data_IF_979919949077
#
_entry.id   IF_979919949077
#
_cell.length_a   1.000
_cell.length_b   1.000
_cell.length_c   1.000
_cell.angle_alpha   90.00
_cell.angle_beta   90.00
_cell.angle_gamma   90.00
#
_symmetry.space_group_name_H-M   'P 1'
#
loop_
_entity.id
_entity.type
_entity.pdbx_description
1 polymer ?
#
# COMPACT_ATOMS: atom_id res chain seq x y z
N UNK A 1 10.44 -30.19 17.94
CA UNK A 1 9.99 -30.26 17.16
C UNK A 1 9.03 -29.11 16.33
N UNK A 2 9.40 -29.41 14.83
CA UNK A 2 8.83 -28.13 13.97
C UNK A 2 7.54 -27.20 14.18
N UNK A 3 7.43 -26.17 14.62
CA UNK A 3 6.14 -25.36 14.85
C UNK A 3 5.21 -25.85 13.57
N UNK A 4 3.90 -25.71 14.22
CA UNK A 4 2.78 -26.45 13.28
C UNK A 4 2.35 -25.54 12.10
N UNK A 5 2.67 -24.28 12.03
CA UNK A 5 2.80 -23.19 11.07
C UNK A 5 4.10 -23.52 9.76
N UNK A 6 4.96 -24.20 10.37
CA UNK A 6 6.04 -24.84 9.04
C UNK A 6 5.50 -25.56 8.19
N UNK A 7 4.64 -26.29 8.84
CA UNK A 7 3.77 -27.63 7.68
C UNK A 7 3.27 -27.01 6.89
N UNK A 8 2.24 -25.67 6.57
CA UNK A 8 0.77 -25.89 6.08
C UNK A 8 2.18 -25.45 5.06
N UNK A 9 1.29 -25.68 3.90
CA UNK A 9 1.66 -25.45 2.44
C UNK A 9 2.02 -23.63 1.91
N UNK A 10 2.89 -23.50 1.18
CA UNK A 10 3.27 -21.62 0.73
C UNK A 10 1.48 -21.84 0.39
N UNK A 11 1.12 -22.06 -0.63
CA UNK A 11 -0.47 -21.51 -1.00
C UNK A 11 -1.67 -21.43 0.04
N UNK A 12 -1.38 -22.39 1.43
CA UNK A 12 -2.01 -21.52 2.49
C UNK A 12 -1.35 -20.73 3.01
N UNK A 13 -0.73 -20.17 3.22
CA UNK A 13 0.48 -19.11 3.68
C UNK A 13 -0.28 -17.94 2.85
N UNK A 14 -0.28 -18.35 1.74
CA UNK A 14 -0.34 -16.87 0.44
C UNK A 14 -1.91 -16.63 0.65
N UNK A 15 -2.90 -17.35 0.86
CA UNK A 15 -4.21 -16.92 0.98
C UNK A 15 -4.43 -16.84 2.47
N UNK A 16 -3.94 -16.93 3.68
CA UNK A 16 -4.04 -16.61 5.40
C UNK A 16 -3.56 -14.66 4.90
N UNK A 17 -2.05 -14.65 4.07
CA UNK A 17 -1.46 -13.21 3.87
C UNK A 17 -2.48 -12.52 3.16
N UNK A 18 -3.19 -13.08 2.34
CA UNK A 18 -4.26 -12.20 1.59
C UNK A 18 -5.53 -11.70 2.46
N UNK A 19 -5.92 -12.70 3.02
CA UNK A 19 -6.79 -12.21 3.99
C UNK A 19 -6.05 -11.33 5.07
N UNK A 20 -5.24 -11.03 5.41
CA UNK A 20 -4.55 -9.91 6.53
C UNK A 20 -4.56 -8.26 5.41
N UNK A 21 -4.84 -8.38 4.27
CA UNK A 21 -4.90 -7.23 3.06
C UNK A 21 -6.15 -6.62 3.40
N UNK A 22 -6.32 -5.29 3.65
CA UNK A 22 -7.57 -4.96 3.73
C UNK A 22 -8.55 -4.62 5.17
N UNK A 23 -8.41 -5.99 6.23
CA UNK A 23 -9.32 -6.20 6.84
C UNK A 23 -9.30 -5.42 8.17
N UNK A 24 -8.22 -5.05 8.39
CA UNK A 24 -7.68 -4.44 9.74
C UNK A 24 -7.03 -2.99 9.50
N UNK A 25 -6.98 -1.73 9.73
CA UNK A 25 -6.05 -1.25 10.11
C UNK A 25 -4.72 -1.24 10.51
N UNK A 26 -3.87 -1.41 10.01
CA UNK A 26 -2.34 -1.79 10.54
C UNK A 26 -1.73 -0.53 11.62
N UNK A 27 -2.08 0.75 11.63
CA UNK A 27 -1.71 1.80 11.98
C UNK A 27 -0.15 1.87 12.57
N UNK A 28 0.80 1.17 11.48
CA UNK A 28 2.14 0.93 11.74
C UNK A 28 2.84 0.98 10.98
N UNK A 29 2.57 -0.47 10.05
CA UNK A 29 3.51 -0.96 9.28
C UNK A 29 2.53 -1.83 8.43
N UNK A 30 3.08 -1.52 6.79
CA UNK A 30 2.25 -2.64 5.42
C UNK A 30 2.56 -3.79 5.89
N UNK A 31 1.46 -4.72 5.99
CA UNK A 31 1.30 -5.90 5.98
C UNK A 31 2.60 -6.64 5.56
N UNK A 32 3.00 -6.91 4.44
CA UNK A 32 4.37 -7.28 3.36
C UNK A 32 5.41 -7.16 4.71
N UNK A 33 5.48 -5.82 5.10
CA UNK A 33 7.09 -5.84 5.78
C UNK A 33 7.17 -6.59 6.87
N UNK A 34 5.72 -6.56 8.04
CA UNK A 34 5.57 -7.21 8.90
C UNK A 34 5.52 -8.47 8.89
N UNK A 35 4.71 -9.29 7.65
CA UNK A 35 4.96 -10.90 7.49
C UNK A 35 6.23 -11.26 6.96
N UNK A 36 7.16 -10.28 6.74
CA UNK A 36 8.53 -10.47 5.74
C UNK A 36 9.66 -10.95 7.16
N UNK A 37 8.88 -10.24 7.87
CA UNK A 37 10.47 -10.36 9.65
C UNK A 37 9.79 -11.53 10.58
N UNK A 38 8.47 -12.60 10.54
CA UNK A 38 8.29 -13.23 11.20
C UNK A 38 8.88 -14.27 11.14
N UNK A 39 9.65 -15.17 10.02
CA UNK A 39 10.30 -16.39 9.58
C UNK A 39 10.96 -16.35 8.23
N UNK A 40 12.22 -17.29 8.20
CA UNK A 40 12.95 -17.09 6.53
C UNK A 40 11.80 -17.80 5.58
N UNK A 41 10.74 -18.90 6.15
CA UNK A 41 10.05 -19.28 5.47
C UNK A 41 8.65 -18.41 4.96
N UNK A 42 8.20 -17.58 5.80
CA UNK A 42 7.45 -16.01 5.43
C UNK A 42 7.76 -15.56 4.63
N UNK A 43 9.06 -15.16 4.71
CA UNK A 43 10.04 -14.00 4.23
C UNK A 43 10.00 -14.16 2.10
N UNK A 44 10.45 -15.53 2.55
CA UNK A 44 10.81 -16.02 1.33
C UNK A 44 9.31 -15.93 0.62
N UNK A 45 7.93 -16.48 1.17
CA UNK A 45 6.81 -16.17 0.19
C UNK A 45 6.45 -14.87 -0.31
N UNK A 46 6.57 -13.97 1.15
CA UNK A 46 6.25 -12.98 1.07
C UNK A 46 7.21 -12.10 -0.38
N UNK A 47 7.85 -12.30 -0.46
CA UNK A 47 8.81 -11.79 -1.66
C UNK A 47 8.64 -12.32 -2.53
N UNK A 48 7.89 -13.56 -2.67
CA UNK A 48 7.38 -14.47 -3.91
C UNK A 48 6.18 -14.16 -4.64
N UNK A 49 5.37 -13.07 -3.98
CA UNK A 49 4.32 -12.96 -3.88
C UNK A 49 3.73 -11.53 -4.18
N UNK A 50 3.79 -11.18 -5.58
CA UNK A 50 3.87 -9.53 -5.73
C UNK A 50 2.37 -9.23 -5.73
N UNK A 51 1.03 -9.84 -5.57
CA UNK A 51 0.17 -9.08 -4.89
C UNK A 51 0.01 -8.89 -3.69
N UNK A 52 1.47 -8.96 -3.01
CA UNK A 52 1.29 -8.81 -1.66
C UNK A 52 1.71 -7.20 -1.17
N UNK A 53 2.12 -6.60 -2.27
CA UNK A 53 3.10 -5.54 -2.33
C UNK A 53 2.25 -4.40 -2.73
N UNK A 54 1.17 -5.16 -3.72
CA UNK A 54 0.07 -3.91 -4.35
C UNK A 54 -1.09 -3.79 -3.90
N UNK A 55 -1.58 -4.06 -2.50
CA UNK A 55 -2.09 -3.04 -2.24
C UNK A 55 -1.73 -2.04 -0.82
N UNK A 56 -2.14 -0.96 -1.05
CA UNK A 56 -1.13 0.27 0.04
C UNK A 56 -2.57 1.33 0.24
N UNK A 57 -2.46 1.46 1.29
CA UNK A 57 -3.60 2.27 1.93
C UNK A 57 -2.57 3.78 2.89
N UNK A 58 -2.70 4.58 2.24
CA UNK A 58 -2.16 5.38 2.68
C UNK A 58 -3.25 6.62 4.11
N UNK A 59 -3.33 7.12 4.82
CA UNK A 59 -1.95 6.65 5.85
C UNK A 59 -2.09 5.15 6.62
N UNK A 60 -3.46 4.50 6.13
CA UNK A 60 -3.91 3.40 7.42
C UNK A 60 -2.80 2.86 7.40
N UNK A 61 -1.93 2.47 6.63
CA UNK A 61 -0.86 1.25 6.63
C UNK A 61 0.48 2.24 7.20
N UNK A 62 0.31 3.12 7.50
CA UNK A 62 1.36 3.92 8.19
C UNK A 62 1.49 4.60 9.40
N UNK A 63 2.77 4.25 10.01
CA UNK A 63 2.50 5.49 11.69
C UNK A 63 2.44 6.98 11.86
N UNK A 64 1.39 7.73 12.80
CA UNK A 64 1.14 8.98 12.09
C UNK A 64 2.27 9.95 12.68
N UNK A 65 3.13 9.31 13.39
CA UNK A 65 4.05 10.05 13.73
C UNK A 65 5.13 10.22 12.86
N UNK A 66 5.67 9.32 11.45
CA UNK A 66 6.37 9.33 10.53
C UNK A 66 5.57 9.36 9.38
N UNK A 67 4.48 9.49 8.90
CA UNK A 67 3.93 9.58 7.43
C UNK A 67 4.91 9.35 6.60
N UNK A 68 5.23 10.99 6.36
CA UNK A 68 6.14 11.54 4.82
C UNK A 68 7.40 10.27 4.63
N UNK A 69 8.40 10.19 5.88
CA UNK A 69 9.81 9.73 5.61
C UNK A 69 9.28 8.21 5.88
N UNK A 70 8.66 7.23 6.50
CA UNK A 70 7.94 6.22 6.39
C UNK A 70 7.44 5.60 5.01
N UNK A 71 6.24 6.29 4.67
CA UNK A 71 6.11 6.35 3.68
C UNK A 71 7.08 6.65 2.21
N UNK A 72 7.84 7.37 1.85
CA UNK A 72 8.71 7.55 1.07
C UNK A 72 9.64 6.41 0.96
N UNK A 73 9.95 5.91 2.11
CA UNK A 73 10.91 4.44 1.98
C UNK A 73 10.12 3.37 1.42
N UNK A 74 9.04 3.60 2.29
CA UNK A 74 8.52 1.85 1.37
C UNK A 74 7.74 2.02 0.80
N UNK A 75 7.23 3.21 -0.21
CA UNK A 75 6.85 2.66 -1.02
C UNK A 75 7.33 1.96 -2.23
N UNK A 76 8.93 3.18 -2.77
CA UNK A 76 9.57 2.26 -3.63
C UNK A 76 10.01 0.82 -3.58
N UNK A 77 10.09 0.04 -2.12
CA UNK A 77 10.31 -1.02 -2.11
C UNK A 77 8.83 -1.89 -2.77
N UNK A 78 7.59 -1.40 -2.06
CA UNK A 78 6.21 -1.70 -2.29
C UNK A 78 6.42 -1.64 -4.10
N UNK A 79 6.56 -0.56 -5.21
CA UNK A 79 6.28 -0.74 -6.24
C UNK A 79 7.45 -1.43 -6.93
N UNK A 80 8.94 -1.23 -6.47
CA UNK A 80 9.26 -2.58 -6.99
C UNK A 80 9.10 -4.14 -6.96
N UNK A 81 8.66 -3.90 -5.48
CA UNK A 81 8.08 -6.12 -5.45
C UNK A 81 7.13 -5.90 -5.86
N UNK A 82 6.15 -5.57 -6.44
CA UNK A 82 4.61 -5.83 -6.93
C UNK A 82 5.25 -5.87 -8.69
N UNK A 83 5.74 -5.82 -9.25
CA UNK A 83 6.78 -6.34 -10.06
C UNK A 83 5.91 -5.33 -11.46
N UNK A 84 4.83 -6.47 -12.09
CA UNK A 84 3.73 -5.76 -12.96
C UNK A 84 2.43 -6.14 -12.65
N UNK A 85 2.57 -6.30 -11.53
CA UNK A 85 1.34 -6.64 -10.59
C UNK A 85 0.31 -5.31 -10.84
N UNK A 86 -1.21 -5.54 -10.90
CA UNK A 86 -1.97 -4.12 -10.62
C UNK A 86 -2.31 -3.55 -9.53
N UNK A 87 -1.66 -2.37 -9.10
CA UNK A 87 -1.73 -1.88 -7.81
C UNK A 87 -2.98 -1.13 -7.35
N UNK A 88 -3.44 -1.61 -6.33
CA UNK A 88 -4.72 -0.94 -5.56
C UNK A 88 -4.22 0.02 -4.81
N UNK A 89 -4.73 1.29 -4.79
CA UNK A 89 -4.39 1.98 -3.97
C UNK A 89 -5.14 3.03 -3.36
N UNK A 90 -5.58 3.25 -2.25
CA UNK A 90 -6.08 3.80 -1.24
C UNK A 90 -5.45 5.29 -0.80
N UNK A 91 -5.60 6.35 -0.93
CA UNK A 91 -5.23 7.58 -0.63
C UNK A 91 -6.01 8.32 0.08
N UNK A 92 -6.10 8.57 1.43
CA UNK A 92 -6.90 9.72 2.48
C UNK A 92 -6.25 10.60 2.87
N UNK A 93 -6.35 11.90 2.13
CA UNK A 93 -5.78 12.83 2.92
C UNK A 93 -6.31 13.02 4.20
N UNK A 94 -6.62 12.79 4.99
CA UNK A 94 -6.77 13.20 6.35
C UNK A 94 -5.82 14.91 7.17
N UNK A 95 -5.54 15.64 5.81
CA UNK A 95 -4.86 16.79 6.58
C UNK A 95 -5.98 17.67 7.53
N UNK A 96 -5.58 17.60 8.45
CA UNK A 96 -6.47 17.89 9.77
C UNK A 96 -5.92 19.40 10.32
N UNK A 97 -4.24 19.80 9.35
CA UNK A 97 -3.38 20.75 9.96
C UNK A 97 -2.87 21.61 8.89
N UNK A 98 -2.89 21.06 7.08
CA UNK A 98 -2.43 21.36 6.20
C UNK A 98 -3.21 22.77 5.82
N UNK A 99 -2.14 24.07 5.13
CA UNK A 99 -2.83 25.26 4.36
C UNK A 99 -3.03 24.24 3.14
N UNK A 100 -2.07 23.62 2.77
CA UNK A 100 -1.78 23.36 1.32
C UNK A 100 -2.96 21.98 0.76
N UNK A 101 -3.22 21.48 -0.40
CA UNK A 101 -4.15 20.46 -0.71
C UNK A 101 -3.82 19.34 -0.96
N UNK A 102 -4.45 18.42 -0.78
CA UNK A 102 -4.40 17.07 -0.88
C UNK A 102 -3.34 16.62 -2.05
N UNK A 103 -3.67 17.61 -2.98
CA UNK A 103 -2.48 17.17 -4.36
C UNK A 103 -1.14 17.88 -4.47
N UNK A 104 -0.60 18.42 -3.18
CA UNK A 104 0.66 19.01 -3.52
C UNK A 104 1.41 17.88 -1.77
N UNK A 105 0.81 16.88 -1.63
CA UNK A 105 1.34 16.21 -0.82
C UNK A 105 2.89 15.56 -1.97
N UNK A 106 3.89 15.49 -1.36
CA UNK A 106 5.47 14.95 -1.89
C UNK A 106 5.02 13.37 -2.47
N UNK A 107 4.08 12.94 -2.33
CA UNK A 107 3.55 11.42 -2.39
C UNK A 107 2.77 11.00 -4.00
N UNK A 108 1.90 11.84 -4.52
CA UNK A 108 0.98 12.17 -5.62
C UNK A 108 1.99 12.15 -6.27
N UNK A 109 2.99 12.82 -6.86
CA UNK A 109 4.34 12.39 -7.90
C UNK A 109 4.76 10.63 -8.34
N UNK A 110 4.91 10.12 -7.13
CA UNK A 110 5.31 8.78 -6.96
C UNK A 110 4.12 7.81 -7.54
N UNK A 111 2.58 8.36 -6.48
CA UNK A 111 1.70 7.78 -7.07
C UNK A 111 1.58 7.49 -8.77
N UNK A 112 0.96 8.71 -8.82
CA UNK A 112 1.05 8.80 -10.66
C UNK A 112 1.79 8.35 -11.12
N UNK A 113 2.99 8.45 -11.07
CA UNK A 113 4.51 7.37 -11.62
C UNK A 113 4.21 6.05 -12.07
N UNK A 114 2.80 5.48 -11.09
CA UNK A 114 2.42 3.91 -11.36
C UNK A 114 1.11 4.05 -11.91
N UNK A 115 0.67 5.26 -12.74
CA UNK A 115 -0.71 5.54 -13.11
C UNK A 115 -1.21 3.91 -14.12
N UNK A 116 -0.01 3.84 -15.07
CA UNK A 116 -0.28 3.24 -16.17
C UNK A 116 -0.36 1.68 -15.84
N UNK A 117 -0.54 1.44 -14.21
CA UNK A 117 -0.98 0.03 -14.02
C UNK A 117 -1.75 -0.12 -12.66
N UNK A 118 -2.54 0.90 -12.47
CA UNK A 118 -3.02 1.01 -11.37
C UNK A 118 -4.83 -0.24 -11.83
N UNK A 119 -4.66 -1.12 -11.09
CA UNK A 119 -6.39 -1.46 -10.89
C UNK A 119 -7.18 -0.53 -10.29
N UNK A 120 -7.25 0.03 -9.24
CA UNK A 120 -7.34 0.93 -9.05
C UNK A 120 -6.93 2.38 -7.98
N UNK A 121 -7.47 3.50 -7.98
CA UNK A 121 -6.88 4.41 -7.18
C UNK A 121 -7.94 5.29 -6.72
N UNK A 122 -8.30 5.27 -5.73
CA UNK A 122 -9.43 6.38 -4.51
C UNK A 122 -8.84 7.02 -3.64
N UNK A 123 -9.01 8.15 -3.38
CA UNK A 123 -9.05 8.99 -2.75
C UNK A 123 -10.17 9.79 -1.84
N UNK A 124 -9.78 9.80 -0.31
CA UNK A 124 -10.89 10.62 -0.05
C UNK A 124 -10.72 12.29 0.08
N UNK A 125 -11.44 13.01 0.12
CA UNK A 125 -11.10 14.18 0.37
C UNK A 125 -12.18 14.78 1.06
N UNK A 126 -11.86 15.20 2.70
CA UNK A 126 -12.53 16.07 3.30
C UNK A 126 -13.38 17.36 2.64
N UNK A 127 -12.80 17.46 1.92
CA UNK A 127 -13.93 18.68 1.00
C UNK A 127 -14.15 18.88 -0.73
N UNK A 128 -13.86 17.34 -1.20
CA UNK A 128 -14.65 17.40 -2.89
C UNK A 128 -16.08 17.35 -3.27
N UNK A 129 -16.49 18.68 -3.15
CA UNK A 129 -17.76 18.85 -4.34
C UNK A 129 -16.81 19.78 -5.31
N UNK A 130 -15.25 19.83 -5.29
CA UNK A 130 -15.11 20.99 -6.25
C UNK A 130 -13.98 21.17 -7.32
N UNK A 131 -12.98 19.87 -6.88
CA UNK A 131 -12.05 19.29 -7.62
C UNK A 131 -11.99 18.49 -8.42
N UNK A 132 -13.34 17.27 -8.72
CA UNK A 132 -13.07 16.31 -9.60
C UNK A 132 -13.81 16.32 -10.80
N UNK A 133 -12.84 17.83 -11.29
CA UNK A 133 -13.03 18.21 -12.81
C UNK A 133 -11.54 17.60 -13.78
N UNK A 134 -10.70 17.97 -12.88
CA UNK A 134 -9.53 18.04 -13.76
C UNK A 134 -8.65 16.58 -14.14
N UNK A 135 -8.78 15.75 -13.26
CA UNK A 135 -8.10 14.22 -13.50
C UNK A 135 -8.38 13.17 -14.42
N UNK A 136 -9.81 13.29 -14.86
CA UNK A 136 -10.09 12.66 -16.05
C UNK A 136 -10.11 12.77 -17.81
N UNK A 137 -9.40 14.03 -17.92
CA UNK A 137 -8.85 14.34 -19.34
C UNK A 137 -7.74 14.31 -20.03
N UNK A 138 -6.83 13.70 -19.30
CA UNK A 138 -5.48 13.28 -19.90
C UNK A 138 -5.06 12.14 -19.80
N UNK A 139 -5.93 11.28 -20.89
CA UNK A 139 -5.21 10.06 -21.48
C UNK A 139 -4.85 11.21 -22.95
N UNK A 140 -3.76 10.71 -23.74
CA UNK A 140 -3.38 10.60 -25.16
C UNK A 140 -4.59 9.46 -25.85
#
# INVERSE_FOLDING_TARGET
>A
MPHPINKLSPEILQEIFRKLLGDVPTESTPVPFTLSQVCKKWRQIVLASPFLWAEIRIPNDFPEESYDEEMAKALPIMFERSGSFPLSISYDAYDHQAEEGPLDSPLIPLLLGQAHRWDYFWTRFSYAAEYLKVACSTSP
#
